data_IF_448882136284
#
_entry.id   IF_448882136284
#
_cell.length_a   1.000
_cell.length_b   1.000
_cell.length_c   1.000
_cell.angle_alpha   90.00
_cell.angle_beta   90.00
_cell.angle_gamma   90.00
#
_symmetry.space_group_name_H-M   'P 1'
#
loop_
_entity.id
_entity.type
_entity.pdbx_description
1 polymer ?
#
# COMPACT_ATOMS: atom_id res chain seq x y z
N UNK A 1 12.59 7.75 4.85
CA UNK A 1 12.38 7.19 3.12
C UNK A 1 11.11 7.42 2.55
N UNK A 2 10.46 7.68 1.58
CA UNK A 2 8.84 8.35 0.91
C UNK A 2 9.26 7.11 -0.30
N UNK A 3 8.51 5.88 -0.68
CA UNK A 3 8.37 5.16 -1.54
C UNK A 3 6.94 5.37 -2.03
N UNK A 4 6.83 5.01 -3.64
CA UNK A 4 5.29 5.35 -4.51
C UNK A 4 5.53 3.53 -4.64
N UNK A 5 4.79 2.87 -4.52
CA UNK A 5 4.02 1.54 -4.72
C UNK A 5 2.72 1.56 -5.95
N UNK A 6 2.55 0.86 -7.09
CA UNK A 6 1.41 1.31 -7.73
C UNK A 6 1.09 -0.23 -8.05
N UNK A 7 -0.46 -0.40 -7.67
CA UNK A 7 -1.18 -1.73 -7.88
C UNK A 7 -0.69 -2.20 -9.40
N UNK A 8 -0.08 -2.36 -9.99
CA UNK A 8 -0.18 -3.00 -11.78
C UNK A 8 -0.12 -4.15 -11.95
N UNK A 9 0.27 -5.16 -10.73
CA UNK A 9 0.02 -6.61 -10.98
C UNK A 9 -1.23 -7.41 -11.43
N UNK A 10 -1.46 -7.78 -12.33
CA UNK A 10 -3.20 -8.29 -12.63
C UNK A 10 -3.73 -8.97 -11.23
N UNK A 11 -2.69 -10.07 -10.49
CA UNK A 11 -3.68 -10.36 -9.48
C UNK A 11 -4.28 -9.54 -8.53
N UNK A 12 -2.97 -8.89 -8.21
CA UNK A 12 -3.31 -7.79 -6.76
C UNK A 12 -3.82 -6.86 -7.20
N UNK A 13 -4.40 -6.04 -8.93
CA UNK A 13 -5.37 -5.29 -9.28
C UNK A 13 -6.45 -5.91 -9.09
N UNK A 14 -6.54 -7.14 -9.42
CA UNK A 14 -8.07 -8.91 -9.26
C UNK A 14 -8.55 -8.55 -8.14
N UNK A 15 -7.60 -8.64 -7.24
CA UNK A 15 -8.18 -8.47 -5.47
C UNK A 15 -9.21 -7.25 -5.12
N UNK A 16 -8.03 -5.88 -5.55
CA UNK A 16 -8.88 -5.38 -5.25
C UNK A 16 -10.11 -4.91 -6.15
N UNK A 17 -10.65 -5.35 -7.01
CA UNK A 17 -11.54 -4.80 -7.64
C UNK A 17 -12.76 -5.50 -7.16
N UNK A 18 -12.29 -7.21 -6.96
CA UNK A 18 -13.12 -7.99 -5.98
C UNK A 18 -13.60 -7.25 -4.74
N UNK A 19 -12.38 -6.47 -4.14
CA UNK A 19 -12.76 -5.81 -3.10
C UNK A 19 -13.66 -5.18 -2.89
N UNK A 20 -13.61 -3.97 -3.91
CA UNK A 20 -14.36 -2.89 -4.15
C UNK A 20 -16.04 -3.41 -4.78
N UNK A 21 -15.74 -4.34 -5.42
CA UNK A 21 -17.22 -5.05 -5.98
C UNK A 21 -18.32 -5.40 -4.56
N UNK A 22 -16.93 -6.00 -3.26
CA UNK A 22 -17.88 -6.39 -2.77
C UNK A 22 -18.40 -5.46 -1.48
N UNK A 23 -18.33 -4.41 -1.13
CA UNK A 23 -18.08 -3.03 -0.48
C UNK A 23 -19.38 -1.86 -1.56
N UNK A 24 -20.33 -2.49 -1.77
CA UNK A 24 -21.54 -1.07 -2.55
C UNK A 24 -21.58 0.10 -1.59
N UNK A 25 -21.44 -0.21 0.03
CA UNK A 25 -21.68 0.99 0.56
C UNK A 25 -20.82 2.05 0.79
N UNK A 26 -19.70 1.51 0.41
CA UNK A 26 -18.23 2.61 0.22
C UNK A 26 -17.96 3.18 -1.25
N UNK A 27 -17.63 4.07 -1.34
CA UNK A 27 -17.43 4.47 -2.37
C UNK A 27 -15.98 3.79 -3.41
N UNK A 28 -15.39 3.49 -4.44
CA UNK A 28 -14.40 3.02 -4.72
C UNK A 28 -13.33 3.33 -4.55
N UNK A 29 -13.39 5.07 -4.18
CA UNK A 29 -11.96 5.70 -3.25
C UNK A 29 -11.87 5.40 -1.79
N UNK A 30 -12.99 5.38 -1.27
CA UNK A 30 -13.22 4.97 0.27
C UNK A 30 -12.50 3.22 0.09
N UNK A 31 -13.05 2.81 -0.76
CA UNK A 31 -12.60 1.14 -0.88
C UNK A 31 -11.43 0.67 -0.80
N UNK A 32 -10.60 1.07 -1.99
CA UNK A 32 -9.14 1.29 -2.50
C UNK A 32 -8.42 1.28 -1.06
N UNK A 33 -8.74 2.78 -0.24
CA UNK A 33 -8.26 3.80 0.83
C UNK A 33 -8.10 2.36 1.59
N UNK A 34 -9.49 1.99 2.11
CA UNK A 34 -9.88 0.83 3.17
C UNK A 34 -8.98 -0.83 3.14
N UNK A 35 -8.88 -0.78 1.83
CA UNK A 35 -8.42 -2.32 1.33
C UNK A 35 -6.72 -2.13 1.61
N UNK A 36 -6.06 -0.94 0.87
CA UNK A 36 -4.88 -0.36 1.04
C UNK A 36 -4.17 -0.40 2.58
N UNK A 37 -4.99 -0.09 3.02
CA UNK A 37 -4.74 -0.10 4.79
C UNK A 37 -5.15 -1.65 5.91
N UNK A 38 -6.25 -2.13 5.53
CA UNK A 38 -6.06 -3.67 5.50
C UNK A 38 -4.56 -4.76 4.94
N UNK A 39 -4.67 -4.27 3.54
CA UNK A 39 -3.83 -5.60 3.08
C UNK A 39 -2.28 -5.10 3.30
N UNK A 40 -1.73 -3.74 2.86
CA UNK A 40 -0.85 -3.27 3.24
C UNK A 40 -0.11 -2.88 4.25
N UNK A 41 -0.95 -2.51 5.36
CA UNK A 41 -0.52 -2.18 6.56
C UNK A 41 0.39 -3.28 7.66
N UNK A 42 -1.23 -4.47 7.46
CA UNK A 42 -0.95 -5.54 7.84
C UNK A 42 0.30 -6.00 7.67
N UNK A 43 0.83 -6.17 6.66
CA UNK A 43 2.01 -7.01 5.59
C UNK A 43 3.44 -6.54 6.21
N UNK A 44 3.17 -4.78 6.19
CA UNK A 44 4.44 -4.18 6.61
C UNK A 44 4.74 -4.07 7.98
N UNK A 45 3.91 -4.71 8.74
CA UNK A 45 4.05 -4.91 10.44
C UNK A 45 4.62 -5.81 10.27
N UNK A 46 4.05 -7.21 9.70
CA UNK A 46 4.93 -8.24 9.92
C UNK A 46 5.93 -8.43 9.06
N UNK A 47 6.19 -7.72 8.04
CA UNK A 47 7.42 -8.07 7.48
C UNK A 47 8.86 -7.18 7.60
N UNK A 48 8.23 -6.00 7.72
CA UNK A 48 9.42 -4.78 7.61
C UNK A 48 9.71 -4.86 8.92
N UNK A 49 8.64 -3.52 10.10
CA UNK A 49 8.63 -3.44 11.00
C UNK A 49 7.94 -3.87 11.78
N UNK A 50 8.11 -4.05 13.05
CA UNK A 50 6.82 -4.55 14.04
C UNK A 50 6.18 -3.65 15.08
N UNK A 51 6.18 -2.48 14.15
CA UNK A 51 5.60 -1.04 14.80
C UNK A 51 4.82 -0.18 13.72
N UNK A 52 3.80 -0.05 13.64
CA UNK A 52 3.17 0.69 12.97
C UNK A 52 3.20 2.12 13.01
N UNK A 53 3.81 1.99 14.30
CA UNK A 53 4.07 3.91 14.53
C UNK A 53 5.56 4.68 13.14
N UNK A 54 6.45 3.69 12.88
CA UNK A 54 7.40 3.60 12.05
C UNK A 54 7.20 4.12 10.53
N UNK A 55 5.63 3.40 10.27
CA UNK A 55 5.73 4.32 8.67
C UNK A 55 4.54 4.46 8.08
N UNK A 56 4.21 5.50 7.81
CA UNK A 56 3.00 6.00 7.48
C UNK A 56 2.19 5.84 5.80
N UNK A 57 0.99 5.26 5.40
CA UNK A 57 0.58 4.71 4.42
C UNK A 57 -0.32 5.66 3.90
N UNK A 58 -0.51 6.35 2.92
CA UNK A 58 -1.22 7.32 1.63
C UNK A 58 -1.38 6.98 0.63
N UNK A 59 -2.83 6.44 0.54
CA UNK A 59 -3.58 5.54 -0.29
C UNK A 59 -3.67 6.54 -2.06
N UNK A 60 -3.45 5.98 -3.02
CA UNK A 60 -3.06 6.51 -4.00
C UNK A 60 -4.32 6.23 -4.89
N UNK A 61 -5.32 6.75 -4.95
CA UNK A 61 -6.97 5.98 -5.97
C UNK A 61 -7.00 6.77 -7.03
N UNK A 62 -5.97 7.61 -7.90
CA UNK A 62 -6.10 7.75 -9.27
C UNK A 62 -5.25 6.40 -9.64
N UNK A 63 -5.85 6.90 -11.13
CA UNK A 63 -5.22 6.11 -11.74
C UNK A 63 -3.72 5.97 -12.26
N UNK A 64 -2.79 5.14 -12.45
CA UNK A 64 -2.67 3.83 -11.59
C UNK A 64 -3.04 4.32 -10.49
N UNK A 65 -3.62 3.32 -9.94
CA UNK A 65 -4.16 2.73 -8.24
C UNK A 65 -2.68 2.49 -7.57
N UNK A 66 -2.34 2.88 -6.31
CA UNK A 66 -1.36 2.60 -5.47
C UNK A 66 -1.58 3.51 -4.18
N UNK A 67 -0.12 3.26 -3.63
CA UNK A 67 -0.02 4.37 -2.41
C UNK A 67 1.03 4.76 -2.34
N UNK A 68 1.67 5.70 -1.46
CA UNK A 68 2.40 5.83 -1.12
C UNK A 68 2.76 5.72 0.42
N UNK A 69 4.16 4.94 1.14
CA UNK A 69 4.72 4.78 2.37
C UNK A 69 5.52 5.50 2.73
N UNK A 70 5.52 6.24 3.67
CA UNK A 70 7.03 6.81 4.30
C UNK A 70 7.48 6.02 5.44
N UNK A 71 8.59 5.42 5.59
CA UNK A 71 9.07 4.81 6.48
C UNK A 71 10.02 6.19 7.31
N UNK A 72 10.27 5.92 8.53
CA UNK A 72 10.76 6.55 9.53
C UNK A 72 12.32 6.54 9.80
N UNK A 73 12.86 5.10 9.17
CA UNK A 73 14.06 4.68 8.59
C UNK A 73 13.86 4.19 7.58
N UNK A 74 15.30 4.17 7.16
CA UNK A 74 16.02 3.75 5.16
C UNK A 74 15.65 2.65 5.16
N UNK A 75 16.38 1.73 6.54
CA UNK A 75 16.81 0.28 6.30
C UNK A 75 15.61 -0.39 6.11
N UNK A 76 14.30 0.11 6.35
CA UNK A 76 13.00 -0.06 6.44
C UNK A 76 12.36 -0.19 5.04
N UNK A 77 12.87 0.91 4.38
CA UNK A 77 12.27 1.08 3.64
C UNK A 77 12.95 0.55 2.68
N UNK A 78 14.38 0.39 2.26
CA UNK A 78 14.87 -0.36 1.46
C UNK A 78 14.57 -2.04 2.10
N UNK A 79 14.29 -2.58 2.66
CA UNK A 79 13.52 -3.76 2.90
C UNK A 79 12.59 -4.00 2.57
N UNK A 80 11.54 -2.44 2.33
CA UNK A 80 10.51 -3.01 1.56
C UNK A 80 10.49 -3.08 -0.16
N UNK A 81 11.29 -1.90 -0.37
CA UNK A 81 11.62 -1.97 -1.66
C UNK A 81 12.24 -3.59 -2.90
N UNK A 82 13.53 -3.87 -1.29
CA UNK A 82 13.60 -5.48 -1.72
C UNK A 82 12.74 -6.28 -1.89
N UNK A 83 11.94 -6.35 -1.38
CA UNK A 83 10.20 -7.46 -0.91
C UNK A 83 9.48 -7.31 -1.71
N UNK A 84 8.23 -6.15 -1.74
CA UNK A 84 7.61 -5.61 -2.99
C UNK A 84 7.91 -5.01 -3.71
N UNK A 85 8.91 -4.28 -3.89
CA UNK A 85 9.32 -2.80 -5.42
C UNK A 85 8.64 -2.07 -4.96
N UNK A 86 8.46 -0.91 -5.71
CA UNK A 86 8.19 0.22 -5.95
C UNK A 86 9.42 1.12 -6.32
N UNK A 87 8.88 2.59 -6.81
CA UNK A 87 10.11 3.44 -6.72
C UNK A 87 10.29 4.65 -5.32
N UNK A 88 11.70 4.68 -5.37
CA UNK A 88 11.96 5.80 -3.93
C UNK A 88 11.24 7.42 -4.50
N UNK A 89 10.48 7.83 -3.85
CA UNK A 89 10.05 9.45 -4.48
C UNK A 89 11.32 10.53 -3.48
N UNK A 90 11.98 11.07 -4.20
CA UNK A 90 12.78 11.63 -3.49
C UNK A 90 11.93 13.25 -3.01
#
# INVERSE_FOLDING_TARGET
>A
MRIHYEISRRMVKNELDHYVDSKPSLTREQSIAEWIDLKFKAWIIQNITDDETKFDIEPVTNVPEGFKVTFVNDSDGTRFLSLLGGNKDD
#
